data_IF_230703770258
#
_entry.id   IF_230703770258
#
_cell.length_a   1.000
_cell.length_b   1.000
_cell.length_c   1.000
_cell.angle_alpha   90.00
_cell.angle_beta   90.00
_cell.angle_gamma   90.00
#
_symmetry.space_group_name_H-M   'P 1'
#
loop_
_entity.id
_entity.type
_entity.pdbx_description
1 polymer ?
#
# COMPACT_ATOMS: atom_id res chain seq x y z
N UNK A 1 -7.07 -12.93 3.65
CA UNK A 1 -7.75 -11.44 4.11
C UNK A 1 -6.30 -9.80 3.20
N UNK A 2 -5.03 -10.37 3.19
CA UNK A 2 -4.45 -8.99 2.57
C UNK A 2 -4.65 -9.08 1.38
N UNK A 3 -3.98 -10.35 0.45
CA UNK A 3 -4.85 -10.28 -0.83
C UNK A 3 -6.13 -9.83 -1.34
N UNK A 4 -7.18 -9.93 -0.76
CA UNK A 4 -8.10 -9.46 -0.77
C UNK A 4 -8.53 -7.43 -0.63
N UNK A 5 -7.50 -7.52 0.43
CA UNK A 5 -7.12 -5.81 0.61
C UNK A 5 -6.72 -5.27 -0.92
N UNK A 6 -5.53 -5.89 -1.21
CA UNK A 6 -4.94 -5.49 -2.29
C UNK A 6 -5.29 -5.52 -3.28
N UNK A 7 -6.03 -5.99 -3.71
CA UNK A 7 -6.89 -6.15 -4.74
C UNK A 7 -8.15 -5.28 -4.78
N UNK A 8 -8.73 -5.11 -3.84
CA UNK A 8 -9.57 -4.30 -3.43
C UNK A 8 -9.37 -2.59 -3.74
N UNK A 9 -8.01 -2.62 -3.29
CA UNK A 9 -7.13 -1.27 -3.57
C UNK A 9 -6.94 -0.92 -4.95
N UNK A 10 -6.75 -2.11 -5.56
CA UNK A 10 -5.61 -2.29 -6.83
C UNK A 10 -6.47 -1.20 -8.04
N UNK A 11 -7.87 -1.05 -8.11
CA UNK A 11 -8.42 -0.30 -9.35
C UNK A 11 -8.67 1.46 -9.07
N UNK A 12 -8.04 1.46 -8.01
CA UNK A 12 -8.70 2.59 -7.84
C UNK A 12 -7.44 3.87 -7.30
N UNK A 13 -5.99 3.11 -6.70
CA UNK A 13 -4.91 3.44 -6.22
C UNK A 13 -4.39 4.81 -7.21
N UNK A 14 -4.34 3.68 -8.19
CA UNK A 14 -3.34 4.57 -9.25
C UNK A 14 -1.74 5.10 -9.28
N UNK A 15 -1.39 6.09 -9.20
CA UNK A 15 -0.13 6.55 -8.77
C UNK A 15 0.27 6.38 -7.39
N UNK A 16 1.61 6.01 -7.19
CA UNK A 16 1.70 5.45 -5.91
C UNK A 16 3.23 5.48 -5.55
N UNK A 17 3.84 6.01 -4.88
CA UNK A 17 5.19 5.43 -4.11
C UNK A 17 5.09 4.10 -3.68
N UNK A 18 6.21 3.08 -4.00
CA UNK A 18 6.57 2.04 -3.09
C UNK A 18 7.74 2.10 -2.44
N UNK A 19 7.46 1.95 -0.96
CA UNK A 19 8.48 2.65 0.13
C UNK A 19 8.84 0.64 0.71
N UNK A 20 10.31 0.58 0.30
CA UNK A 20 10.85 -0.28 1.06
C UNK A 20 11.81 0.10 2.16
N UNK A 21 11.86 -0.72 3.15
CA UNK A 21 12.84 -0.68 4.19
C UNK A 21 12.85 -0.44 5.60
N UNK A 22 13.91 -0.59 6.08
CA UNK A 22 13.66 -0.81 7.93
C UNK A 22 14.20 0.31 8.78
N UNK A 23 14.33 1.76 7.92
CA UNK A 23 14.68 2.79 9.09
C UNK A 23 16.06 3.04 8.37
N UNK A 24 16.73 2.10 8.10
CA UNK A 24 18.11 2.46 7.84
C UNK A 24 18.88 2.70 6.87
N UNK A 25 17.90 2.40 5.87
CA UNK A 25 17.90 2.58 4.38
C UNK A 25 16.47 1.90 3.62
N UNK A 26 16.09 3.16 2.61
CA UNK A 26 14.65 2.94 2.22
C UNK A 26 15.06 3.47 0.90
N UNK A 27 14.02 2.61 -0.02
CA UNK A 27 13.61 2.68 -1.34
C UNK A 27 12.31 2.84 -1.75
N UNK A 28 12.77 4.00 -2.60
CA UNK A 28 10.77 4.68 -3.41
C UNK A 28 11.23 4.20 -4.36
N UNK A 29 10.04 3.78 -5.30
CA UNK A 29 10.00 3.48 -6.38
C UNK A 29 8.20 3.96 -6.49
N UNK A 30 8.42 4.79 -7.46
CA UNK A 30 7.43 5.88 -8.30
C UNK A 30 6.51 4.66 -9.23
N UNK A 31 5.42 4.58 -9.40
CA UNK A 31 4.95 3.73 -10.39
C UNK A 31 3.39 3.54 -9.92
N UNK A 32 2.95 2.54 -11.00
CA UNK A 32 1.03 2.62 -11.02
C UNK A 32 0.67 1.16 -10.40
N UNK A 33 -0.50 1.52 -9.32
CA UNK A 33 -1.08 0.03 -8.58
C UNK A 33 -1.73 -0.55 -9.39
N UNK A 34 -0.86 -0.98 -10.30
CA UNK A 34 -2.02 -2.01 -11.58
C UNK A 34 -1.73 -3.17 -11.89
N UNK A 35 -0.46 -3.91 -11.77
CA UNK A 35 0.02 -4.89 -11.98
C UNK A 35 0.68 -5.71 -10.61
N UNK A 36 -0.34 -6.35 -10.34
CA UNK A 36 -0.28 -7.59 -8.92
C UNK A 36 -0.24 -8.85 -9.22
N UNK A 37 0.93 -9.85 -9.12
CA UNK A 37 0.58 -10.94 -9.01
C UNK A 37 1.16 -12.12 -7.98
N UNK A 38 0.07 -12.66 -7.48
CA UNK A 38 0.05 -13.68 -6.96
C UNK A 38 1.08 -15.03 -6.79
N UNK A 39 1.42 -15.81 -6.19
CA UNK A 39 1.81 -16.74 -6.20
C UNK A 39 0.67 -18.26 -6.12
N UNK A 40 0.75 -18.75 -6.19
CA UNK A 40 -0.33 -19.81 -6.24
C UNK A 40 -1.15 -19.91 -4.74
N UNK A 41 0.50 -20.45 -3.97
CA UNK A 41 0.21 -20.70 -2.46
C UNK A 41 -0.44 -19.44 -1.70
N UNK A 42 -0.50 -18.30 -2.52
CA UNK A 42 -1.08 -16.96 -1.35
C UNK A 42 0.22 -16.55 -0.56
N UNK A 43 1.71 -16.79 -0.97
CA UNK A 43 2.73 -16.57 0.30
C UNK A 43 3.16 -15.25 -0.50
N UNK A 44 3.27 -15.35 -1.61
CA UNK A 44 4.23 -14.14 -2.19
C UNK A 44 3.08 -13.27 -3.28
N UNK A 45 2.92 -12.12 -3.69
CA UNK A 45 2.34 -10.85 -4.00
C UNK A 45 4.43 -10.24 -4.51
N UNK A 46 3.90 -9.88 -6.09
CA UNK A 46 5.11 -9.60 -6.95
C UNK A 46 4.15 -8.12 -7.60
N UNK A 47 4.69 -6.97 -6.78
CA UNK A 47 4.47 -5.65 -7.61
C UNK A 47 5.21 -5.55 -8.28
N UNK A 48 4.54 -5.44 -10.07
CA UNK A 48 5.34 -5.01 -10.97
C UNK A 48 5.35 -3.73 -11.34
N UNK A 49 6.51 -3.13 -11.21
CA UNK A 49 6.53 -1.42 -11.38
C UNK A 49 7.21 -1.25 -12.59
N UNK A 50 7.09 0.14 -12.93
CA UNK A 50 7.80 0.49 -14.21
C UNK A 50 9.19 0.52 -13.96
N UNK A 51 9.99 0.44 -15.50
CA UNK A 51 11.21 -0.24 -15.88
C UNK A 51 11.44 -1.24 -15.79
N UNK A 52 10.54 -2.52 -15.92
CA UNK A 52 10.62 -3.66 -15.40
C UNK A 52 11.51 -4.08 -13.68
N UNK A 53 10.91 -3.26 -12.65
CA UNK A 53 11.51 -3.28 -11.31
C UNK A 53 10.05 -4.18 -10.83
N UNK A 54 10.68 -5.65 -10.42
CA UNK A 54 9.74 -6.06 -9.76
C UNK A 54 9.96 -6.36 -8.34
N UNK A 55 8.82 -6.01 -6.94
CA UNK A 55 9.09 -5.89 -5.71
C UNK A 55 8.07 -7.38 -5.27
N UNK A 56 8.98 -7.94 -4.56
CA UNK A 56 8.17 -8.93 -3.70
C UNK A 56 7.75 -8.51 -2.31
N UNK A 57 6.50 -9.21 -1.97
CA UNK A 57 6.33 -9.17 -0.62
C UNK A 57 5.62 -10.74 -0.29
N UNK A 58 6.81 -11.05 1.07
CA UNK A 58 5.83 -12.02 1.25
C UNK A 58 4.96 -12.02 2.56
N UNK A 59 3.54 -12.31 1.99
CA UNK A 59 2.61 -11.62 2.78
C UNK A 59 2.14 -13.22 3.84
N UNK A 60 3.16 -14.05 4.01
CA UNK A 60 3.15 -14.67 5.43
C UNK A 60 3.77 -14.06 6.54
N UNK A 61 4.37 -13.16 6.46
CA UNK A 61 5.44 -12.39 7.14
C UNK A 61 4.91 -10.71 7.31
N UNK A 62 3.96 -10.59 6.46
CA UNK A 62 3.06 -9.34 7.05
C UNK A 62 1.64 -9.94 8.30
N UNK A 63 2.27 -9.26 9.42
CA UNK A 63 1.17 -9.62 10.91
C UNK A 63 0.06 -8.10 10.87
N UNK A 64 0.29 -7.18 10.32
CA UNK A 64 -1.21 -6.31 10.13
C UNK A 64 -1.16 -5.74 8.80
N UNK A 65 -2.07 -4.82 8.45
CA UNK A 65 -1.87 -4.00 7.58
C UNK A 65 -2.81 -2.73 8.31
N UNK A 66 -1.80 -1.68 7.97
CA UNK A 66 -2.52 -0.43 8.45
C UNK A 66 -3.01 0.47 7.45
N UNK A 67 -3.84 1.25 7.57
CA UNK A 67 -4.39 2.46 6.70
C UNK A 67 -3.98 3.56 7.59
N UNK A 68 -3.02 4.56 6.72
CA UNK A 68 -2.97 5.52 7.75
C UNK A 68 -3.08 6.47 7.12
N UNK A 69 -3.65 7.93 7.98
CA UNK A 69 -4.20 8.60 7.18
C UNK A 69 -3.69 9.85 7.61
N UNK A 70 -3.11 10.85 7.07
CA UNK A 70 -2.26 12.41 8.69
C UNK A 70 -2.26 13.09 7.53
N UNK A 71 -1.69 14.57 8.02
CA UNK A 71 -1.98 15.98 7.37
C UNK A 71 -0.18 16.41 7.55
N UNK A 72 0.68 16.48 6.31
CA UNK A 72 1.38 16.77 6.64
C UNK A 72 1.83 18.20 6.64
N UNK A 73 3.18 18.43 7.51
CA UNK A 73 3.44 20.23 7.88
C UNK A 73 2.58 20.85 7.03
N UNK A 74 2.47 21.01 5.62
CA UNK A 74 1.67 22.00 4.74
C UNK A 74 0.25 21.75 5.37
N UNK A 75 -0.35 20.90 5.66
CA UNK A 75 -1.68 20.57 5.90
C UNK A 75 -2.59 20.05 4.59
N UNK A 76 -1.54 19.47 4.08
CA UNK A 76 -2.07 18.26 2.93
C UNK A 76 -1.84 16.62 3.49
N UNK A 77 -3.06 16.26 3.02
CA UNK A 77 -3.58 14.63 3.28
C UNK A 77 -2.30 13.90 3.14
N UNK A 78 -2.09 12.75 3.65
CA UNK A 78 -1.03 11.67 2.94
C UNK A 78 -1.98 10.09 3.64
N UNK A 79 -1.83 9.19 2.77
CA UNK A 79 -2.83 8.45 2.58
C UNK A 79 -1.61 7.03 2.24
N UNK A 80 -1.95 6.13 3.29
CA UNK A 80 -0.85 5.05 2.84
C UNK A 80 -1.50 3.81 3.21
N UNK A 81 -0.88 2.55 3.04
CA UNK A 81 -1.31 1.56 3.31
C UNK A 81 0.38 0.66 3.68
N UNK A 82 0.32 0.00 5.18
CA UNK A 82 1.87 -0.39 5.92
C UNK A 82 1.45 -1.79 5.92
N UNK A 83 2.14 -2.38 5.37
CA UNK A 83 2.14 -3.93 5.53
C UNK A 83 3.15 -4.37 6.92
N UNK A 84 2.66 -4.54 8.11
CA UNK A 84 3.87 -4.44 9.22
C UNK A 84 4.05 -5.88 9.63
N UNK A 85 5.39 -6.37 10.26
CA UNK A 85 5.32 -7.81 10.78
C UNK A 85 5.15 -7.78 12.02
N UNK A 86 5.54 -8.47 12.63
CA UNK A 86 5.24 -8.67 13.94
C UNK A 86 5.85 -8.15 14.83
N UNK A 87 7.77 -7.62 14.45
CA UNK A 87 8.13 -6.50 15.44
C UNK A 87 8.16 -5.05 15.04
N UNK A 88 6.57 -5.01 14.52
CA UNK A 88 5.60 -3.53 14.14
C UNK A 88 6.97 -2.82 13.47
N UNK A 89 7.65 -3.40 12.41
CA UNK A 89 8.28 -2.99 11.50
C UNK A 89 7.27 -2.43 10.43
N UNK A 90 7.42 -1.30 9.59
CA UNK A 90 6.55 -1.36 7.98
C UNK A 90 7.54 -1.36 7.13
N UNK A 91 7.89 -2.99 6.94
CA UNK A 91 8.77 -3.21 5.69
C UNK A 91 8.64 -2.82 4.21
N UNK A 92 7.25 -3.00 4.38
CA UNK A 92 6.12 -2.17 2.91
C UNK A 92 5.39 -1.35 3.00
N UNK A 93 5.53 -0.36 2.29
CA UNK A 93 4.56 0.80 2.64
C UNK A 93 3.76 0.99 0.72
N UNK A 94 2.88 1.52 1.08
CA UNK A 94 2.24 2.23 -0.11
C UNK A 94 1.29 3.70 0.12
N UNK A 95 2.31 4.67 -0.83
CA UNK A 95 1.66 6.07 -0.66
C UNK A 95 0.87 6.41 -1.80
N UNK A 96 -0.36 6.73 -1.50
CA UNK A 96 -1.01 7.14 -2.53
C UNK A 96 -0.06 8.63 -2.91
N UNK A 97 0.07 8.80 -4.85
CA UNK A 97 0.53 9.95 -4.99
C UNK A 97 -0.58 11.21 -5.47
N UNK A 98 -0.39 12.46 -5.06
CA UNK A 98 -1.24 13.37 -5.50
C UNK A 98 -0.85 13.58 -7.31
N UNK A 99 -2.33 13.41 -7.62
CA UNK A 99 -2.44 13.38 -9.26
C UNK A 99 -2.15 15.14 -9.29
N UNK A 100 -1.56 15.27 -11.00
CA UNK A 100 -1.36 16.39 -11.23
C UNK A 100 -3.13 17.03 -11.48
N UNK A 101 -3.25 16.01 -12.01
CA UNK A 101 -5.09 15.80 -12.45
C UNK A 101 -5.69 16.44 -11.21
N UNK A 102 -6.40 17.11 -10.33
CA UNK A 102 -6.43 17.23 -9.25
C UNK A 102 -8.14 16.65 -9.32
N UNK A 103 -9.64 16.44 -10.64
CA UNK A 103 -10.49 15.64 -10.39
C UNK A 103 -9.73 13.98 -10.26
N UNK A 104 -8.41 13.68 -10.67
CA UNK A 104 -8.19 12.20 -9.79
C UNK A 104 -8.45 12.14 -8.57
N UNK A 105 -8.22 12.92 -7.74
CA UNK A 105 -7.33 12.67 -6.38
C UNK A 105 -8.67 12.38 -4.99
N UNK A 106 -9.85 12.88 -6.10
CA UNK A 106 -11.34 12.98 -4.94
C UNK A 106 -11.62 11.57 -4.74
N UNK A 107 -11.88 10.48 -6.02
CA UNK A 107 -12.14 9.46 -5.89
C UNK A 107 -11.05 8.25 -5.45
N UNK A 108 -9.64 8.75 -5.34
CA UNK A 108 -8.61 7.87 -4.72
C UNK A 108 -8.67 8.31 -3.25
N UNK A 109 -9.00 9.64 -2.67
CA UNK A 109 -9.65 9.81 -1.27
C UNK A 109 -10.76 9.21 -0.90
N UNK A 110 -11.93 9.30 -1.60
CA UNK A 110 -13.21 8.12 -1.42
C UNK A 110 -12.88 6.79 -1.08
N UNK A 111 -12.11 6.41 -2.47
CA UNK A 111 -11.45 4.88 -2.30
C UNK A 111 -10.91 4.39 -0.77
N UNK A 112 -9.75 5.54 -0.58
CA UNK A 112 -8.91 4.60 0.52
C UNK A 112 -10.04 5.21 2.15
N UNK A 113 -10.44 6.02 1.78
CA UNK A 113 -11.53 6.04 3.30
C UNK A 113 -12.49 5.25 3.52
N UNK A 114 -13.08 4.50 2.36
CA UNK A 114 -14.34 3.01 2.31
C UNK A 114 -13.24 2.29 2.77
N UNK A 115 -12.07 1.94 2.21
CA UNK A 115 -11.73 0.67 2.46
C UNK A 115 -11.06 0.79 4.02
N UNK A 116 -10.49 1.62 4.76
CA UNK A 116 -10.14 1.86 6.19
C UNK A 116 -11.61 2.27 6.65
N UNK A 117 -12.25 2.35 6.27
CA UNK A 117 -13.88 2.10 6.94
C UNK A 117 -14.08 0.44 7.07
N UNK A 118 -14.24 0.08 5.71
CA UNK A 118 -14.48 -1.43 6.09
C UNK A 118 -13.63 -2.16 6.78
N UNK A 119 -12.48 -2.69 6.56
CA UNK A 119 -11.06 -2.81 7.22
C UNK A 119 -10.75 -2.81 8.33
N UNK A 120 -11.07 -1.55 8.49
CA UNK A 120 -10.51 -0.44 10.25
C UNK A 120 -8.80 -0.20 9.94
N UNK A 121 -8.65 0.38 10.33
CA UNK A 121 -7.53 1.30 11.16
C UNK A 121 -6.00 0.26 10.58
N UNK A 122 -6.09 -0.45 11.57
CA UNK A 122 -5.28 -1.61 12.05
C UNK A 122 -5.86 -2.91 11.73
N UNK A 123 -5.59 -3.91 10.95
CA UNK A 123 -5.62 -4.94 9.98
C UNK A 123 -5.14 -6.40 10.84
N UNK A 124 -5.84 -7.17 11.63
CA UNK A 124 -4.84 -8.54 12.12
C UNK A 124 -5.09 -9.10 10.81
N UNK A 125 -3.76 -9.95 10.13
CA UNK A 125 -3.63 -10.77 9.32
C UNK A 125 -2.76 -11.94 9.69
N UNK A 126 -2.84 -12.62 10.57
CA UNK A 126 -2.40 -14.08 11.18
C UNK A 126 -3.94 -13.97 11.84
N UNK A 127 -3.80 -15.19 11.56
CA UNK A 127 -4.84 -16.37 12.26
C UNK A 127 -4.45 -16.85 13.33
#
# INVERSE_FOLDING_TARGET
MLRQILEDCQPGFAEVVLMLGNGVSTAEVYTMFEDLRFTPDGKIVTFMAHGGTHLHLKMDQVDRAKFVFTMNQQGQPSYSLWMVDKEDQPGFRVYLRKSEKAENNQPRHDLFMRMRERYGEIVPLAA
#
